data_IF_575012229055
#
_entry.id   IF_575012229055
#
_cell.length_a   1.000
_cell.length_b   1.000
_cell.length_c   1.000
_cell.angle_alpha   90.00
_cell.angle_beta   90.00
_cell.angle_gamma   90.00
#
_symmetry.space_group_name_H-M   'P 1'
#
loop_
_entity.id
_entity.type
_entity.pdbx_description
1 polymer ?
#
# COMPACT_ATOMS: atom_id res chain seq x y z
N UNK A 1 -13.74 -24.50 21.16
CA UNK A 1 -14.01 -23.64 19.66
C UNK A 1 -14.81 -22.88 20.06
N UNK A 2 -14.16 -21.04 19.79
CA UNK A 2 -14.82 -20.62 19.97
C UNK A 2 -15.68 -19.55 19.17
N UNK A 3 -16.44 -19.43 19.45
CA UNK A 3 -17.74 -18.92 18.33
C UNK A 3 -17.62 -17.49 18.37
N UNK A 4 -16.85 -16.85 17.67
CA UNK A 4 -17.33 -15.12 17.51
C UNK A 4 -18.93 -14.82 17.32
N UNK A 5 -19.63 -13.98 18.76
CA UNK A 5 -20.92 -13.76 17.95
C UNK A 5 -20.50 -12.24 17.65
N UNK A 6 -20.85 -12.37 16.38
CA UNK A 6 -21.21 -10.28 15.88
C UNK A 6 -22.88 -10.55 16.33
N UNK A 7 -23.10 -9.53 17.51
CA UNK A 7 -24.45 -9.18 17.74
C UNK A 7 -24.82 -7.97 16.80
N UNK A 8 -26.35 -7.55 16.31
CA UNK A 8 -26.80 -6.71 15.82
C UNK A 8 -26.04 -6.66 14.24
N UNK A 9 -25.74 -7.43 13.45
CA UNK A 9 -25.78 -8.02 11.94
C UNK A 9 -26.73 -8.76 11.34
N UNK A 10 -27.58 -8.08 10.75
CA UNK A 10 -28.64 -9.24 9.97
C UNK A 10 -27.96 -10.33 9.46
N UNK A 11 -28.09 -11.38 9.46
CA UNK A 11 -26.98 -12.27 8.66
C UNK A 11 -27.42 -12.77 7.37
N UNK A 12 -26.40 -11.48 7.04
CA UNK A 12 -27.25 -10.98 5.22
C UNK A 12 -25.16 -11.76 4.74
N UNK A 13 -24.84 -12.70 4.30
CA UNK A 13 -23.36 -12.99 3.83
C UNK A 13 -22.84 -11.97 2.96
N UNK A 14 -23.33 -11.35 2.05
CA UNK A 14 -22.27 -10.02 1.94
C UNK A 14 -22.02 -8.77 3.41
N UNK A 15 -23.10 -8.69 3.50
CA UNK A 15 -22.57 -7.28 5.04
C UNK A 15 -21.58 -8.02 6.15
N UNK A 16 -21.72 -9.60 6.25
CA UNK A 16 -20.51 -10.56 7.00
C UNK A 16 -19.22 -10.67 5.86
N UNK A 17 -19.28 -10.66 5.31
CA UNK A 17 -18.22 -10.45 4.24
C UNK A 17 -17.77 -9.61 4.31
N UNK A 18 -18.34 -8.48 4.02
CA UNK A 18 -17.55 -6.77 3.90
C UNK A 18 -17.11 -6.55 5.37
N UNK A 19 -18.07 -7.31 6.53
CA UNK A 19 -17.29 -6.78 7.95
C UNK A 19 -15.73 -7.47 8.02
N UNK A 20 -16.13 -8.73 7.15
CA UNK A 20 -14.54 -9.37 7.71
C UNK A 20 -13.40 -8.59 6.94
N UNK A 21 -13.88 -8.50 5.52
CA UNK A 21 -12.65 -7.86 4.75
C UNK A 21 -12.32 -6.34 5.52
N UNK A 22 -13.10 -5.66 6.00
CA UNK A 22 -13.04 -4.64 6.65
C UNK A 22 -12.10 -4.80 7.31
N UNK A 23 -12.13 -6.08 8.64
CA UNK A 23 -11.42 -6.15 9.46
C UNK A 23 -10.04 -6.77 9.29
N UNK A 24 -9.72 -7.75 8.25
CA UNK A 24 -8.58 -7.61 7.61
C UNK A 24 -7.65 -7.33 6.81
N UNK A 25 -8.10 -5.93 6.08
CA UNK A 25 -7.63 -4.54 5.93
C UNK A 25 -7.30 -3.83 6.94
N UNK A 26 -8.06 -3.82 7.95
CA UNK A 26 -7.57 -3.04 8.89
C UNK A 26 -6.27 -3.39 9.70
N UNK A 27 -6.10 -5.28 10.15
CA UNK A 27 -5.36 -5.76 10.76
C UNK A 27 -3.78 -5.96 9.54
N UNK A 28 -4.10 -5.74 8.72
CA UNK A 28 -2.81 -5.58 7.52
C UNK A 28 -2.30 -4.26 7.60
N UNK A 29 -3.52 -3.06 7.24
CA UNK A 29 -2.78 -2.00 7.98
C UNK A 29 -1.97 -1.48 8.68
N UNK A 30 -2.97 -2.34 9.70
CA UNK A 30 -2.44 -2.03 11.23
C UNK A 30 -0.56 -2.51 11.32
N UNK A 31 -0.05 -3.76 11.06
CA UNK A 31 0.88 -4.45 10.94
C UNK A 31 1.56 -3.60 10.03
N UNK A 32 1.44 -2.87 9.01
CA UNK A 32 2.55 -2.21 7.67
C UNK A 32 2.77 -0.96 8.10
N UNK A 33 1.74 -0.56 9.24
CA UNK A 33 1.85 0.71 9.85
C UNK A 33 2.75 0.62 11.15
N UNK A 34 3.07 -0.62 12.13
CA UNK A 34 3.80 -0.53 12.69
C UNK A 34 4.85 -0.74 12.10
N UNK A 35 5.39 -1.43 10.57
CA UNK A 35 6.51 -1.53 10.09
C UNK A 35 7.25 -0.18 9.46
N UNK A 36 6.23 0.18 8.93
CA UNK A 36 6.60 1.74 8.47
C UNK A 36 7.05 2.87 9.83
N UNK A 37 6.39 2.40 11.20
CA UNK A 37 6.91 3.63 11.94
C UNK A 37 8.08 3.20 12.61
N UNK A 38 8.64 1.78 12.50
CA UNK A 38 9.87 1.16 12.82
C UNK A 38 11.11 1.45 12.05
N UNK A 39 10.41 1.66 10.35
CA UNK A 39 11.83 1.53 9.32
C UNK A 39 11.83 3.23 9.18
N UNK A 40 10.66 3.81 9.00
CA UNK A 40 11.08 5.34 8.36
C UNK A 40 11.34 6.34 9.29
N UNK A 41 12.13 7.32 9.24
CA UNK A 41 12.02 8.48 9.81
C UNK A 41 10.97 9.57 9.26
N UNK A 42 10.28 10.49 10.26
CA UNK A 42 9.33 11.49 9.88
C UNK A 42 10.01 12.13 9.66
N UNK A 43 9.42 13.41 8.23
CA UNK A 43 8.48 13.91 7.94
C UNK A 43 7.85 12.26 7.37
N UNK A 44 9.00 11.45 6.32
CA UNK A 44 8.48 10.32 5.56
C UNK A 44 6.97 9.69 5.51
N UNK A 45 7.76 8.96 7.25
CA UNK A 45 6.81 8.36 7.69
C UNK A 45 5.22 8.57 7.45
N UNK A 46 4.95 9.71 7.92
CA UNK A 46 3.86 10.19 7.68
C UNK A 46 2.92 10.32 6.61
N UNK A 47 3.82 10.51 5.18
CA UNK A 47 3.60 10.29 4.11
C UNK A 47 2.58 8.87 3.47
N UNK A 48 3.70 7.83 4.44
CA UNK A 48 3.50 6.03 4.10
C UNK A 48 2.45 6.34 4.87
N UNK A 49 2.16 6.58 5.93
CA UNK A 49 0.80 6.02 6.93
C UNK A 49 -0.58 6.47 6.53
N UNK A 50 -0.48 7.89 6.06
CA UNK A 50 -1.64 8.61 4.93
C UNK A 50 -1.88 7.64 3.54
N UNK A 51 -0.97 6.95 2.93
CA UNK A 51 -1.21 6.05 1.35
C UNK A 51 -2.04 4.47 2.08
N UNK A 52 -1.32 4.38 3.35
CA UNK A 52 -1.92 3.11 3.88
C UNK A 52 -3.29 3.16 4.84
N UNK A 53 -3.30 4.23 5.24
CA UNK A 53 -4.62 4.45 5.95
C UNK A 53 -6.13 4.61 4.66
N UNK A 54 -5.35 5.35 3.89
CA UNK A 54 -6.54 5.15 2.36
C UNK A 54 -5.80 4.60 1.31
N UNK A 55 -5.95 3.69 1.45
CA UNK A 55 -5.61 2.71 0.29
C UNK A 55 -6.60 2.02 -0.77
N UNK A 56 -7.88 2.08 -0.04
CA UNK A 56 -9.55 1.73 -0.64
C UNK A 56 -9.99 3.19 -1.25
N UNK A 57 -9.00 4.42 -1.33
CA UNK A 57 -9.51 5.09 -1.69
C UNK A 57 -8.53 6.04 -3.23
N UNK A 58 -8.95 6.56 -4.08
CA UNK A 58 -8.49 7.04 -4.84
C UNK A 58 -7.60 8.21 -4.59
N UNK A 59 -6.22 8.16 -4.08
CA UNK A 59 -5.36 8.69 -4.05
C UNK A 59 -4.64 9.84 -5.24
N UNK A 60 -4.89 11.09 -4.58
CA UNK A 60 -3.90 11.90 -5.82
C UNK A 60 -2.81 12.84 -5.00
N UNK A 61 -2.35 13.00 -6.04
CA UNK A 61 -0.63 13.95 -4.91
C UNK A 61 -1.24 15.43 -4.57
N UNK A 62 -1.73 15.83 -5.48
CA UNK A 62 -2.28 17.52 -5.08
C UNK A 62 -3.61 17.63 -3.86
N UNK A 63 -4.41 16.40 -3.82
CA UNK A 63 -4.96 16.03 -2.25
C UNK A 63 -4.09 15.89 -0.90
N UNK A 64 -3.46 14.92 -0.89
CA UNK A 64 -2.34 14.40 -0.12
C UNK A 64 -1.58 16.15 0.03
N UNK A 65 -0.35 16.28 -0.88
CA UNK A 65 -0.18 17.76 -0.67
C UNK A 65 -0.91 19.46 -0.10
N UNK A 66 -2.31 19.04 -0.05
CA UNK A 66 -3.31 20.33 0.77
C UNK A 66 -2.98 19.23 2.05
N UNK A 67 -3.78 17.98 2.13
CA UNK A 67 -3.72 17.71 3.05
C UNK A 67 -2.60 17.70 4.21
N UNK A 68 -1.33 17.81 4.11
CA UNK A 68 -0.38 17.69 4.73
C UNK A 68 -0.17 19.28 4.71
N UNK A 69 -0.55 20.34 4.10
CA UNK A 69 0.03 21.70 4.16
C UNK A 69 1.28 22.23 3.37
N UNK A 70 1.63 21.46 2.10
CA UNK A 70 3.14 21.52 1.85
C UNK A 70 2.78 21.17 0.38
N UNK A 71 3.68 22.18 -0.57
CA UNK A 71 3.88 21.63 -1.97
C UNK A 71 3.84 20.44 -2.32
N UNK A 72 3.56 20.01 -3.90
CA UNK A 72 3.55 18.55 -4.24
C UNK A 72 5.23 18.12 -4.21
N UNK A 73 6.14 19.09 -4.40
CA UNK A 73 7.48 18.89 -4.86
C UNK A 73 8.32 18.32 -3.43
N UNK A 74 7.39 19.38 -2.04
CA UNK A 74 7.84 18.96 -0.85
C UNK A 74 7.35 17.14 -0.78
N UNK A 75 6.32 16.97 -1.01
CA UNK A 75 5.61 15.35 -0.91
C UNK A 75 6.27 14.56 -1.39
N UNK A 76 6.74 14.67 -2.83
CA UNK A 76 7.80 13.99 -3.32
C UNK A 76 9.12 13.72 -3.09
N UNK A 77 9.79 14.85 -2.22
CA UNK A 77 11.03 14.77 -1.61
C UNK A 77 10.45 13.47 -0.75
N UNK A 78 9.07 14.09 -0.01
CA UNK A 78 9.20 12.64 1.65
C UNK A 78 9.03 11.39 0.53
N UNK A 79 8.53 11.40 -0.18
CA UNK A 79 7.80 9.74 -0.68
C UNK A 79 9.37 9.45 -1.19
N UNK A 80 10.24 9.68 -1.58
CA UNK A 80 11.32 9.42 -2.38
C UNK A 80 12.28 9.15 -1.13
N UNK A 81 12.29 9.67 -0.08
CA UNK A 81 13.04 9.46 1.39
C UNK A 81 12.84 8.15 1.50
N UNK A 82 11.06 7.83 1.24
CA UNK A 82 10.84 6.35 1.41
C UNK A 82 10.92 5.50 0.57
N UNK A 83 12.73 5.36 -0.27
CA UNK A 83 12.62 4.79 -1.25
C UNK A 83 11.90 4.56 -2.50
N UNK A 84 11.15 5.52 -2.43
CA UNK A 84 9.91 5.30 -3.72
C UNK A 84 10.07 6.62 -5.25
N UNK A 85 9.60 6.33 -6.23
CA UNK A 85 9.87 6.91 -6.96
C UNK A 85 8.60 8.44 -7.35
N UNK A 86 8.80 9.05 -5.99
CA UNK A 86 7.70 9.94 -5.94
C UNK A 86 6.31 9.67 -5.14
N UNK A 87 5.64 10.04 -5.22
CA UNK A 87 4.50 10.01 -4.06
C UNK A 87 3.24 9.10 -4.87
N UNK A 88 3.43 9.08 -6.04
CA UNK A 88 2.21 7.64 -7.15
C UNK A 88 3.16 6.05 -6.83
N UNK A 89 4.98 6.26 -6.71
CA UNK A 89 5.16 5.37 -6.35
C UNK A 89 5.26 4.94 -4.99
N UNK A 90 5.12 5.87 -3.98
CA UNK A 90 4.43 5.10 -2.86
C UNK A 90 3.57 4.61 -2.28
N UNK A 91 2.40 5.47 -3.23
CA UNK A 91 0.82 4.74 -3.38
C UNK A 91 1.08 3.30 -4.08
N UNK A 92 1.39 3.58 -5.27
CA UNK A 92 1.45 2.22 -5.46
C UNK A 92 2.20 0.77 -4.69
N UNK A 93 3.24 1.30 -3.89
CA UNK A 93 3.90 0.07 -3.16
C UNK A 93 2.95 -0.05 -1.81
N UNK A 94 2.09 0.66 -1.23
CA UNK A 94 1.61 0.64 0.05
C UNK A 94 0.26 -0.20 -0.38
N UNK A 95 -0.07 0.30 -1.60
CA UNK A 95 -1.27 -0.92 -2.02
C UNK A 95 -0.64 -2.13 -2.50
N UNK A 96 0.21 -2.44 -3.17
CA UNK A 96 1.15 -4.04 -3.06
C UNK A 96 1.14 -4.59 -2.11
N UNK A 97 1.93 -4.15 -1.27
CA UNK A 97 1.29 -4.21 0.23
C UNK A 97 0.27 -4.60 0.98
N UNK A 98 -0.92 -3.83 1.07
CA UNK A 98 -1.90 -4.34 1.17
C UNK A 98 -2.34 -6.03 0.45
N UNK A 99 -2.23 -5.94 -0.87
CA UNK A 99 -2.80 -6.92 -1.94
C UNK A 99 -1.89 -8.16 -1.38
N UNK A 100 -0.48 -7.96 -0.79
CA UNK A 100 0.30 -9.21 -0.57
C UNK A 100 -0.28 -9.40 0.71
N UNK A 101 -0.44 -9.09 1.73
CA UNK A 101 -1.21 -9.29 3.03
C UNK A 101 -2.22 -9.75 3.00
N UNK A 102 -3.33 -9.18 2.37
CA UNK A 102 -4.15 -10.01 2.18
C UNK A 102 -4.59 -11.20 1.58
N UNK A 103 -3.34 -11.89 0.81
CA UNK A 103 -3.75 -12.83 0.13
C UNK A 103 -2.47 -13.84 0.96
N UNK A 104 -1.52 -13.36 1.60
CA UNK A 104 -0.81 -13.86 2.75
C UNK A 104 -1.75 -15.20 3.66
N UNK A 105 -2.53 -13.89 4.06
CA UNK A 105 -3.90 -14.46 5.06
C UNK A 105 -4.66 -16.13 3.85
N UNK A 106 -4.48 -16.15 3.19
CA UNK A 106 -5.45 -17.00 2.43
C UNK A 106 -7.05 -16.87 2.36
N UNK A 107 -7.18 -15.70 3.08
CA UNK A 107 -8.70 -15.61 3.19
C UNK A 107 -9.26 -15.21 2.41
N UNK A 108 -8.94 -14.64 1.07
CA UNK A 108 -9.35 -14.02 0.11
C UNK A 108 -9.19 -14.19 -1.45
N UNK A 109 -9.82 -14.82 -2.63
CA UNK A 109 -9.34 -14.31 -3.99
C UNK A 109 -8.85 -12.79 -4.59
N UNK A 110 -7.82 -13.18 -5.83
CA UNK A 110 -7.45 -11.88 -6.45
C UNK A 110 -8.74 -10.63 -6.72
N UNK A 111 -9.89 -11.46 -7.35
CA UNK A 111 -10.43 -10.77 -7.86
C UNK A 111 -11.39 -10.17 -6.58
N UNK A 112 -11.54 -10.91 -5.85
CA UNK A 112 -11.85 -10.08 -4.37
C UNK A 112 -10.83 -8.52 -4.14
N UNK A 113 -10.06 -9.00 -3.48
CA UNK A 113 -9.16 -8.21 -3.16
C UNK A 113 -9.13 -6.66 -4.08
N UNK A 114 -9.23 -7.18 -5.20
CA UNK A 114 -8.86 -6.01 -6.81
C UNK A 114 -9.84 -5.36 -6.75
N UNK A 115 -11.47 -6.00 -6.15
CA UNK A 115 -12.90 -5.21 -6.11
C UNK A 115 -12.84 -4.51 -4.68
N UNK A 116 -12.10 -4.57 -3.34
CA UNK A 116 -12.41 -4.42 -2.26
C UNK A 116 -11.16 -2.90 -2.04
N UNK A 117 -9.88 -2.95 -3.26
CA UNK A 117 -8.99 -1.82 -3.28
C UNK A 117 -9.25 -1.19 -4.07
N UNK A 118 -10.59 -1.21 -4.84
CA UNK A 118 -11.26 -1.08 -6.30
C UNK A 118 -10.36 -0.17 -7.32
N UNK A 119 -9.49 -1.51 -7.39
CA UNK A 119 -8.70 -1.81 -9.00
C UNK A 119 -10.00 -1.71 -9.82
N UNK A 120 -9.42 -1.36 -11.18
CA UNK A 120 -10.62 -1.72 -12.30
C UNK A 120 -10.67 -2.96 -12.70
N UNK A 121 -9.85 -3.79 -12.91
CA UNK A 121 -9.81 -5.18 -12.78
C UNK A 121 -8.55 -5.66 -11.93
N UNK A 122 -8.96 -7.64 -12.11
CA UNK A 122 -7.84 -8.32 -11.50
C UNK A 122 -6.82 -8.24 -12.18
N UNK A 123 -6.94 -8.27 -13.81
CA UNK A 123 -5.63 -7.48 -14.45
C UNK A 123 -4.97 -6.93 -13.95
N UNK A 124 -5.65 -5.40 -13.48
CA UNK A 124 -4.64 -4.45 -13.12
C UNK A 124 -4.10 -4.14 -12.39
N UNK A 125 -4.63 -5.60 -11.05
CA UNK A 125 -4.10 -5.66 -9.83
C UNK A 125 -2.72 -6.74 -9.88
N UNK A 126 -2.80 -7.71 -10.76
CA UNK A 126 -1.97 -8.74 -11.26
C UNK A 126 -0.54 -7.96 -11.70
N UNK A 127 -0.69 -6.45 -12.87
CA UNK A 127 0.00 -6.38 -13.52
C UNK A 127 0.38 -5.06 -12.74
N UNK A 128 -0.11 -4.34 -11.55
CA UNK A 128 0.94 -3.51 -10.84
C UNK A 128 1.12 -4.46 -9.91
N UNK A 129 1.26 -5.66 -9.06
CA UNK A 129 2.13 -6.43 -7.92
C UNK A 129 3.26 -6.90 -9.02
N UNK A 130 2.86 -7.78 -10.10
CA UNK A 130 4.17 -7.89 -10.83
C UNK A 130 5.15 -7.02 -11.41
N UNK A 131 4.41 -5.88 -11.46
CA UNK A 131 5.55 -4.70 -11.78
C UNK A 131 6.74 -4.10 -10.94
N UNK A 132 5.57 -4.66 -9.76
CA UNK A 132 6.86 -4.33 -8.15
C UNK A 132 7.75 -5.74 -7.19
N UNK A 133 6.75 -6.61 -7.84
CA UNK A 133 7.53 -7.92 -7.22
C UNK A 133 8.22 -8.93 -7.63
N UNK A 134 8.31 -8.48 -9.73
CA UNK A 134 8.17 -9.72 -10.57
C UNK A 134 7.84 -10.55 -10.79
N UNK A 135 6.95 -11.38 -9.69
CA UNK A 135 5.99 -12.04 -9.64
C UNK A 135 4.21 -12.21 -9.91
N UNK A 136 3.92 -13.55 -10.00
CA UNK A 136 2.54 -13.48 -9.78
C UNK A 136 2.47 -13.07 -8.19
N UNK A 137 0.61 -12.46 -8.00
CA UNK A 137 0.74 -11.76 -6.90
C UNK A 137 0.63 -13.05 -5.63
N UNK A 138 0.07 -14.50 -5.81
CA UNK A 138 0.16 -15.46 -5.12
C UNK A 138 1.56 -16.01 -4.79
N UNK A 139 2.86 -15.98 -5.45
CA UNK A 139 4.20 -16.20 -5.71
C UNK A 139 4.64 -15.38 -4.67
N UNK A 140 4.80 -13.67 -4.91
CA UNK A 140 5.10 -12.53 -3.68
C UNK A 140 4.52 -12.59 -2.95
N UNK A 141 3.11 -13.23 -2.19
CA UNK A 141 2.27 -13.19 -0.79
C UNK A 141 3.17 -14.06 -0.36
N UNK A 142 3.52 -15.37 -1.00
CA UNK A 142 4.37 -16.40 0.28
C UNK A 142 5.41 -16.24 0.56
N UNK A 143 6.10 -15.30 0.07
CA UNK A 143 7.52 -14.20 0.78
C UNK A 143 6.90 -13.52 2.08
N UNK A 144 5.77 -13.29 2.36
CA UNK A 144 5.30 -12.65 3.60
C UNK A 144 5.68 -11.22 3.58
N UNK A 145 4.68 -10.24 4.31
CA UNK A 145 4.50 -9.10 4.22
C UNK A 145 5.95 -8.34 4.71
N UNK A 146 6.34 -9.11 5.61
CA UNK A 146 7.72 -8.79 6.54
C UNK A 146 8.65 -8.53 5.19
N UNK A 147 9.15 -9.61 4.47
CA UNK A 147 9.84 -9.22 3.63
C UNK A 147 10.03 -8.43 2.61
N UNK A 148 8.47 -8.07 2.23
CA UNK A 148 8.00 -6.71 1.04
C UNK A 148 8.29 -5.66 1.85
N UNK A 149 7.86 -5.17 3.34
CA UNK A 149 8.31 -4.17 3.98
C UNK A 149 9.93 -3.71 3.83
N UNK A 150 10.30 -5.07 4.14
CA UNK A 150 12.31 -4.30 4.27
C UNK A 150 12.33 -4.02 2.35
N UNK A 151 11.91 -4.59 1.56
CA UNK A 151 11.95 -4.19 0.04
C UNK A 151 11.64 -2.83 -0.11
N UNK A 152 10.32 -2.87 0.20
CA UNK A 152 9.58 -1.19 0.10
C UNK A 152 9.99 -0.31 0.21
N UNK A 153 10.43 -0.70 1.71
CA UNK A 153 10.39 0.28 2.80
C UNK A 153 11.66 0.73 3.20
N UNK A 154 12.96 0.07 2.64
CA UNK A 154 14.04 0.03 2.90
C UNK A 154 14.50 1.70 2.65
N UNK A 155 14.97 2.40 3.74
CA UNK A 155 15.15 3.62 3.24
C UNK A 155 16.13 3.95 2.16
N UNK A 156 16.07 4.63 1.19
CA UNK A 156 17.26 4.79 0.64
C UNK A 156 17.95 6.04 1.63
N UNK A 157 19.26 6.01 1.61
CA UNK A 157 19.91 7.11 1.86
C UNK A 157 20.15 8.14 1.01
N UNK A 158 19.81 9.54 1.77
CA UNK A 158 19.54 11.02 0.69
C UNK A 158 20.49 10.92 -0.32
N UNK A 159 20.49 10.20 -1.65
CA UNK A 159 21.54 10.60 -2.67
C UNK A 159 21.49 12.21 -2.45
N UNK A 160 22.39 12.68 -1.80
CA UNK A 160 22.73 13.96 -2.28
C UNK A 160 23.01 14.94 -3.90
N UNK A 161 22.94 14.30 -4.01
CA UNK A 161 22.95 14.25 -5.81
C UNK A 161 21.58 14.40 -6.71
N UNK A 162 21.37 16.10 -6.99
CA UNK A 162 20.86 16.19 -8.36
C UNK A 162 19.76 15.30 -9.26
N UNK A 163 18.96 16.21 -9.70
CA UNK A 163 18.46 16.18 -11.19
C UNK A 163 19.08 15.79 -12.21
N UNK A 164 19.35 14.58 -12.79
CA UNK A 164 19.65 13.85 -13.80
C UNK A 164 18.68 14.62 -14.77
N UNK A 165 19.54 15.64 -15.46
CA UNK A 165 19.52 16.38 -16.66
C UNK A 165 19.31 14.91 -17.66
N UNK A 166 17.86 14.87 -18.82
CA UNK A 166 17.77 14.33 -19.46
C UNK A 166 18.48 15.26 -20.75
N UNK A 167 19.39 14.21 -21.65
CA UNK A 167 20.06 15.25 -22.37
C UNK A 167 18.84 15.19 -23.74
N UNK A 168 19.26 16.64 -24.12
CA UNK A 168 18.04 16.92 -25.24
C UNK A 168 19.49 16.28 -26.10
N UNK A 169 18.51 14.92 -27.19
CA UNK A 169 19.14 14.77 -28.78
C UNK A 169 19.27 16.08 -29.55
N UNK A 170 20.51 16.44 -30.14
CA UNK A 170 20.82 17.18 -31.03
C UNK A 170 20.06 16.69 -32.47
#
# INVERSE_FOLDING_TARGET
MTGIIIRDVDDDPPNLRRLLLNTDIVRVVHALSEAVTATIPTPAQSVALYCLGHVTESLDARQMARAFGVSQRTLTNWATRCGARGVRGLISRCRVLVVLGLLEAGTHSIERVAFDLRFGSSSELHNMVRRYTGGSPSAAARKGISFWCDVFLAVNEPSLYGTREVPRKA
#
